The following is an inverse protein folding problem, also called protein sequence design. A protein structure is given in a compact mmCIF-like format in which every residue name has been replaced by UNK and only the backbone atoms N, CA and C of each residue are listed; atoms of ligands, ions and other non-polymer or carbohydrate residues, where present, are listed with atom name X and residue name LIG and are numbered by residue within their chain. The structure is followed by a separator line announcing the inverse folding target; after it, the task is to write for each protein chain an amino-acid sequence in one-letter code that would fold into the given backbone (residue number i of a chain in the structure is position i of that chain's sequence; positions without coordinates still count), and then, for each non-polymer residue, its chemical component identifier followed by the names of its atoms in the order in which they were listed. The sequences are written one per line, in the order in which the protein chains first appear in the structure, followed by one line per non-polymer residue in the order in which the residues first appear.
data_IF_007094460854
#
_entry.id   IF_007094460854
#
_cell.length_a   1.000
_cell.length_b   1.000
_cell.length_c   1.000
_cell.angle_alpha   90.00
_cell.angle_beta   90.00
_cell.angle_gamma   90.00
#
_symmetry.space_group_name_H-M   'P 1'
#
loop_
_entity.id
_entity.type
_entity.pdbx_description
1 polymer ?
#
# COMPACT_ATOMS: atom_id res chain seq x y z
N UNK A 1 -4.51 -13.90 4.77
CA UNK A 1 -5.00 -12.26 4.80
C UNK A 1 -6.37 -12.58 6.02
N UNK A 2 -6.25 -11.64 6.80
CA UNK A 2 -7.66 -12.02 7.69
C UNK A 2 -8.10 -10.51 8.03
N UNK A 3 -9.10 -10.15 8.02
CA UNK A 3 -9.93 -8.92 8.27
C UNK A 3 -9.68 -8.62 10.15
N UNK A 4 -9.63 -7.43 10.98
CA UNK A 4 -9.45 -7.41 11.69
C UNK A 4 -10.55 -6.59 12.28
N UNK A 5 -11.61 -6.61 13.45
CA UNK A 5 -12.39 -5.69 13.50
C UNK A 5 -12.02 -4.50 14.39
N UNK A 6 -11.01 -4.38 15.02
CA UNK A 6 -10.59 -3.26 15.66
C UNK A 6 -8.91 -3.38 15.54
N UNK A 7 -8.33 -2.79 14.70
CA UNK A 7 -7.02 -2.77 14.33
C UNK A 7 -6.44 -0.94 14.38
N UNK A 8 -5.47 -0.77 15.11
CA UNK A 8 -4.58 0.08 15.09
C UNK A 8 -4.22 0.75 13.59
N UNK A 9 -3.74 0.28 12.89
CA UNK A 9 -3.00 0.57 11.83
C UNK A 9 -3.95 -0.06 10.45
N UNK A 10 -3.58 0.79 9.50
CA UNK A 10 -4.06 -0.16 8.01
C UNK A 10 -4.19 -1.72 7.46
N UNK A 11 -3.17 -2.05 7.90
CA UNK A 11 -2.41 -3.15 7.35
C UNK A 11 -1.49 -3.47 7.61
N UNK A 12 -0.78 -5.01 7.98
CA UNK A 12 0.48 -4.90 9.02
C UNK A 12 0.92 -6.36 7.88
N UNK A 13 1.96 -6.79 7.38
CA UNK A 13 2.90 -7.91 6.55
C UNK A 13 3.13 -8.70 6.91
N UNK A 14 2.77 -9.33 8.07
CA UNK A 14 3.18 -10.46 8.51
C UNK A 14 3.41 -11.82 8.05
N UNK A 15 4.54 -12.19 7.89
CA UNK A 15 4.93 -13.22 7.14
C UNK A 15 3.76 -14.67 6.50
N UNK A 16 3.45 -14.32 6.15
CA UNK A 16 2.00 -15.94 5.56
C UNK A 16 0.73 -15.33 6.18
N UNK A 17 0.74 -14.52 6.92
CA UNK A 17 -0.82 -14.06 7.86
C UNK A 17 -0.80 -12.34 8.00
N UNK A 18 -1.00 -11.93 6.69
CA UNK A 18 -1.30 -10.55 6.81
C UNK A 18 -2.49 -10.20 7.22
N UNK A 19 -2.40 -9.15 7.90
CA UNK A 19 -3.98 -8.55 9.04
C UNK A 19 -4.13 -7.36 8.67
N UNK A 20 -5.39 -6.93 8.06
CA UNK A 20 -6.05 -5.58 7.85
C UNK A 20 -6.93 -5.36 8.94
N UNK A 21 -7.28 -3.69 8.91
CA UNK A 21 -8.59 -3.60 9.38
C UNK A 21 -9.63 -3.83 8.27
N UNK A 22 -10.73 -3.88 8.83
CA UNK A 22 -11.89 -4.57 8.10
C UNK A 22 -12.18 -3.68 6.84
N UNK A 23 -12.07 -2.50 6.94
CA UNK A 23 -12.04 -1.48 5.64
C UNK A 23 -11.53 -1.47 4.46
N UNK A 24 -9.84 -2.11 4.74
CA UNK A 24 -9.47 -2.17 3.70
C UNK A 24 -8.82 -3.44 2.89
N UNK A 25 -9.59 -4.42 3.28
CA UNK A 25 -9.96 -5.87 3.13
C UNK A 25 -11.21 -6.08 2.49
N UNK A 26 -12.57 -5.95 3.31
CA UNK A 26 -13.91 -6.21 2.70
C UNK A 26 -14.64 -5.40 1.80
N UNK A 27 -15.14 -5.96 0.63
CA UNK A 27 -15.61 -5.63 -0.40
C UNK A 27 -17.26 -5.86 -0.64
N UNK A 28 -18.05 -5.27 -0.70
CA UNK A 28 -19.33 -4.97 -0.95
C UNK A 28 -19.79 -4.82 -2.24
N UNK A 29 -20.24 -5.72 -2.80
CA UNK A 29 -20.13 -5.15 -4.80
C UNK A 29 -21.15 -4.11 -5.00
N UNK A 30 -22.22 -3.97 -4.22
CA UNK A 30 -23.49 -2.72 -3.79
C UNK A 30 -23.18 -1.82 -3.24
N UNK A 31 -22.36 -1.36 -2.35
CA UNK A 31 -22.51 -0.30 -1.28
C UNK A 31 -20.46 0.19 -1.52
N UNK A 32 -20.08 -0.79 -1.80
CA UNK A 32 -18.50 -0.27 -1.95
C UNK A 32 -17.83 0.68 -3.55
N UNK A 33 -17.70 1.80 -3.30
CA UNK A 33 -17.61 3.27 -4.36
C UNK A 33 -16.18 2.46 -5.25
N UNK A 34 -15.89 2.74 -6.30
CA UNK A 34 -14.66 2.18 -7.50
C UNK A 34 -13.47 2.88 -6.86
N UNK A 35 -13.23 3.80 -6.19
CA UNK A 35 -12.16 4.05 -5.12
C UNK A 35 -11.75 3.48 -4.20
N UNK A 36 -12.44 3.36 -3.48
CA UNK A 36 -12.41 2.83 -2.24
C UNK A 36 -11.90 0.86 -3.06
N UNK A 37 -12.36 0.49 -4.24
CA UNK A 37 -11.96 -0.89 -4.61
C UNK A 37 -10.79 -0.56 -5.03
N UNK A 38 -10.03 0.61 -5.37
CA UNK A 38 -8.96 0.43 -5.71
C UNK A 38 -7.94 1.26 -4.69
N UNK A 39 -8.42 1.70 -3.67
CA UNK A 39 -7.56 1.69 -2.74
C UNK A 39 -7.43 0.59 -1.54
N UNK A 40 -8.31 -0.58 -1.65
CA UNK A 40 -7.93 -1.67 -1.22
C UNK A 40 -7.33 -2.55 -2.08
N UNK A 41 -7.20 -2.50 -3.50
CA UNK A 41 -6.66 -2.86 -4.35
C UNK A 41 -4.58 -2.77 -4.05
N UNK A 42 -4.54 -1.09 -4.24
CA UNK A 42 -3.44 -0.94 -3.70
C UNK A 42 -2.76 -1.13 -2.34
N UNK A 43 -3.63 -1.48 -1.47
CA UNK A 43 -2.80 -1.94 -0.28
C UNK A 43 -2.74 -3.37 0.15
N UNK A 44 -3.88 -4.13 -0.65
CA UNK A 44 -3.54 -5.44 -0.68
C UNK A 44 -1.99 -5.53 -1.67
N UNK A 45 -1.90 -5.16 -2.70
CA UNK A 45 -0.89 -5.25 -3.50
C UNK A 45 0.62 -4.93 -2.33
N UNK A 46 0.29 -3.69 -1.54
CA UNK A 46 1.75 -3.39 -0.69
C UNK A 46 2.08 -4.33 -0.01
N UNK A 47 0.96 -5.00 1.20
CA UNK A 47 1.27 -6.04 1.87
C UNK A 47 1.73 -7.19 1.25
N UNK A 48 1.63 -7.53 0.31
CA UNK A 48 1.58 -8.50 -0.76
C UNK A 48 3.48 -8.29 -0.93
N UNK A 49 3.84 -7.16 -1.61
CA UNK A 49 5.61 -6.55 -1.81
C UNK A 49 6.34 -7.32 -0.83
N UNK A 50 5.97 -6.61 0.75
CA UNK A 50 6.54 -7.00 1.80
C UNK A 50 6.61 -8.61 1.78
N UNK A 51 6.14 -9.63 1.52
CA UNK A 51 6.34 -10.89 1.40
C UNK A 51 7.58 -11.27 0.49
N UNK A 52 8.27 -10.11 -0.28
CA UNK A 52 9.42 -10.13 -0.68
C UNK A 52 10.42 -9.50 -0.41
N UNK A 53 9.88 -8.01 -0.04
CA UNK A 53 10.83 -6.48 0.51
C UNK A 53 10.35 -6.31 1.70
N UNK A 54 10.94 -6.56 2.88
CA UNK A 54 10.41 -6.23 4.28
C UNK A 54 10.81 -8.27 4.93
N UNK A 55 10.05 -9.38 4.17
CA UNK A 55 10.03 -10.34 4.65
C UNK A 55 11.69 -11.37 4.73
N UNK A 56 11.71 -11.11 3.00
CA UNK A 56 12.29 -12.37 2.50
C UNK A 56 13.80 -11.58 2.36
N UNK A 57 13.92 -10.35 2.14
CA UNK A 57 14.82 -9.60 2.71
C UNK A 57 14.55 -8.53 3.37
N UNK A 58 15.03 -8.20 4.29
CA UNK A 58 14.96 -7.48 5.53
C UNK A 58 15.87 -6.46 5.25
N UNK A 59 15.87 -5.13 5.97
CA UNK A 59 16.86 -4.36 6.09
C UNK A 59 17.83 -4.23 7.30
N UNK A 60 18.64 -4.06 7.07
CA UNK A 60 19.91 -4.39 8.39
C UNK A 60 19.30 -3.45 9.82
N UNK A 61 18.98 -2.59 9.64
CA UNK A 61 18.55 -1.27 10.65
C UNK A 61 17.46 -0.43 10.19
N UNK A 62 16.90 0.30 11.12
CA UNK A 62 15.83 1.11 10.84
C UNK A 62 15.78 2.35 10.21
N UNK A 63 16.97 2.95 10.17
CA UNK A 63 17.88 3.79 8.93
C UNK A 63 17.66 3.48 7.61
N UNK A 64 17.37 2.35 7.06
CA UNK A 64 16.99 1.84 5.83
C UNK A 64 15.70 1.03 5.59
N UNK A 65 14.58 1.77 6.83
CA UNK A 65 13.42 1.44 6.40
C UNK A 65 12.48 1.97 5.21
N UNK A 66 13.28 2.72 4.40
CA UNK A 66 12.53 3.80 3.13
C UNK A 66 12.54 2.35 2.10
N UNK A 67 13.58 1.03 2.55
CA UNK A 67 13.64 0.11 1.31
C UNK A 67 12.62 -1.00 1.42
N UNK A 68 12.00 -0.92 2.50
CA UNK A 68 10.89 -1.47 2.80
C UNK A 68 9.51 -0.82 2.72
N UNK A 69 9.06 -0.22 3.35
CA UNK A 69 7.89 0.69 3.08
C UNK A 69 7.80 1.52 2.09
N UNK A 70 7.84 2.83 2.13
CA UNK A 70 7.68 4.16 1.08
C UNK A 70 8.21 4.18 0.32
N UNK A 71 9.59 3.28 -0.62
CA UNK A 71 9.90 3.55 -1.75
C UNK A 71 9.87 2.23 -2.51
N UNK A 72 9.72 1.15 -2.19
CA UNK A 72 9.70 -0.28 -2.52
C UNK A 72 8.12 -0.98 -2.86
N UNK A 73 7.63 -0.74 -1.91
CA UNK A 73 6.28 -1.50 -1.51
C UNK A 73 5.44 -0.56 -1.83
N UNK A 74 4.93 0.74 -1.90
CA UNK A 74 5.04 1.78 -2.46
C UNK A 74 4.70 2.56 -3.88
N UNK A 75 6.29 1.43 -4.73
CA UNK A 75 6.24 1.64 -6.11
C UNK A 75 5.79 0.34 -6.30
N UNK A 76 5.81 -0.54 -6.07
CA UNK A 76 5.05 -1.87 -6.50
C UNK A 76 4.15 -1.89 -6.75
N UNK A 77 2.65 -1.66 -5.29
CA UNK A 77 1.95 -1.49 -5.23
C UNK A 77 1.33 -0.90 -6.61
N UNK A 78 1.81 0.20 -7.07
CA UNK A 78 1.04 0.98 -8.18
C UNK A 78 1.48 -0.23 -9.56
N UNK A 79 2.89 -0.76 -9.42
CA UNK A 79 2.68 -1.33 -10.88
C UNK A 79 2.01 -2.76 -10.70
N UNK A 80 1.92 -3.05 -9.55
CA UNK A 80 1.15 -4.36 -9.31
C UNK A 80 -0.38 -4.45 -10.27
N UNK A 81 -1.28 -2.84 -9.11
CA UNK A 81 -2.42 -2.76 -9.71
C UNK A 81 -2.55 -2.35 -11.06
N UNK A 82 -1.61 -1.54 -11.96
CA UNK A 82 -1.65 -1.38 -13.19
C UNK A 82 -1.93 -2.37 -14.13
N UNK A 83 -0.99 -3.49 -13.59
CA UNK A 83 -0.92 -4.76 -14.34
C UNK A 83 -2.24 -5.97 -14.51
N UNK A 84 -2.75 -5.98 -13.02
CA UNK A 84 -4.17 -6.30 -12.68
C UNK A 84 -5.52 -5.71 -13.39
N UNK A 85 -5.49 -4.36 -12.76
CA UNK A 85 -6.13 -3.13 -13.12
C UNK A 85 -5.99 -2.26 -14.56
N UNK A 86 -5.70 -2.28 -15.47
CA UNK A 86 -4.98 -1.19 -15.98
C UNK A 86 -6.12 -0.05 -16.46
N UNK A 87 -7.40 -0.68 -16.36
CA UNK A 87 -8.41 0.67 -16.33
C UNK A 87 -8.64 1.40 -15.33
N UNK A 88 -7.81 1.51 -14.40
CA UNK A 88 -7.54 2.50 -13.13
C UNK A 88 -7.00 3.72 -13.35
N UNK A 89 -5.97 3.39 -14.37
CA UNK A 89 -4.92 4.65 -14.60
C UNK A 89 -4.47 4.79 -13.36
N UNK A 90 -3.53 4.03 -12.57
CA UNK A 90 -3.19 4.51 -11.26
C UNK A 90 -1.88 5.29 -11.15
N UNK A 91 -1.05 5.27 -12.43
CA UNK A 91 0.10 5.60 -12.30
C UNK A 91 0.21 7.18 -12.57
N UNK A 92 -1.44 8.10 -13.04
CA UNK A 92 -1.75 9.16 -13.38
C UNK A 92 -2.08 9.92 -11.53
N UNK A 93 -2.68 8.85 -10.84
CA UNK A 93 -3.21 9.63 -9.31
C UNK A 93 -1.74 9.41 -8.57
N UNK A 94 -1.11 8.55 -9.06
CA UNK A 94 0.79 8.36 -8.12
C UNK A 94 1.19 9.89 -8.15
N UNK A 95 1.07 10.21 -9.09
CA UNK A 95 1.79 11.97 -9.56
C UNK A 95 0.97 12.94 -8.64
N UNK A 96 -0.32 13.05 -8.47
CA UNK A 96 -1.44 14.01 -7.69
C UNK A 96 -1.40 13.36 -6.15
N UNK A 97 -1.44 11.53 -5.64
CA UNK A 97 -1.46 11.61 -4.74
C UNK A 97 -0.51 11.07 -3.57
N UNK A 98 0.67 11.08 -4.66
CA UNK A 98 2.35 10.32 -3.95
C UNK A 98 2.97 11.91 -4.02
N UNK A 99 3.40 12.43 -5.62
CA UNK A 99 4.94 12.65 -5.63
C UNK A 99 4.16 14.44 -5.19
N UNK A 100 3.25 14.92 -5.84
CA UNK A 100 2.96 16.65 -5.26
C UNK A 100 2.93 16.37 -3.67
N UNK A 101 1.84 15.44 -3.12
CA UNK A 101 2.01 15.71 -1.52
C UNK A 101 3.14 15.61 -0.83
N UNK A 102 4.13 14.55 -1.06
CA UNK A 102 5.29 14.72 -0.69
C UNK A 102 6.44 15.98 -0.90
N UNK A 103 6.31 16.61 -1.77
CA UNK A 103 7.30 17.58 -2.31
C UNK A 103 7.21 18.76 -1.31
N UNK A 104 5.54 18.95 -0.92
CA UNK A 104 5.28 19.94 0.31
C UNK A 104 5.83 19.90 1.44
N UNK A 105 6.04 18.43 2.40
CA UNK A 105 7.06 18.78 3.50
C UNK A 105 8.49 18.21 2.99
N UNK A 106 8.49 17.45 1.83
CA UNK A 106 10.17 17.99 1.40
C UNK A 106 10.71 19.33 1.34
N UNK A 107 9.75 20.25 0.70
CA UNK A 107 10.13 21.76 0.72
C UNK A 107 10.38 22.30 2.20
N UNK A 108 9.91 22.14 2.63
CA UNK A 108 9.67 22.54 4.09
C UNK A 108 11.49 22.61 5.02
N UNK A 109 12.03 24.37 4.77
CA UNK A 109 13.26 24.47 5.65
C UNK A 109 12.98 23.88 6.87
N UNK A 110 13.79 23.17 7.30
CA UNK A 110 14.17 23.16 8.85
C UNK A 110 14.94 24.56 9.52
#
# INVERSE_FOLDING_TARGET
MIAVADFGYGAMENWGLITYHETYLLVDPHTTTQETKQELALTVAHELAHQWFGNLVTMEWWNDLWLNEDKFASWIQFLAVNHVYPEYDVWTQFVSDTLETCMIPDALHN
#
